data_IF_670183853184
#
_entry.id   IF_670183853184
#
_cell.length_a   1.000
_cell.length_b   1.000
_cell.length_c   1.000
_cell.angle_alpha   90.00
_cell.angle_beta   90.00
_cell.angle_gamma   90.00
#
_symmetry.space_group_name_H-M   'P 1'
#
loop_
_entity.id
_entity.type
_entity.pdbx_description
1 polymer ?
#
# COMPACT_ATOMS: atom_id res chain seq x y z
N UNK A 1 -5.70 -15.76 -6.46
CA UNK A 1 -4.60 -15.30 -5.90
C UNK A 1 -4.49 -13.76 -4.92
N UNK A 2 -4.14 -13.98 -3.85
CA UNK A 2 -4.44 -12.69 -2.56
C UNK A 2 -3.45 -12.05 -3.05
N UNK A 3 -3.94 -10.72 -3.07
CA UNK A 3 -3.00 -9.73 -3.38
C UNK A 3 -2.37 -9.27 -2.76
N UNK A 4 -1.14 -8.91 -2.52
CA UNK A 4 -0.16 -8.47 -1.34
C UNK A 4 -0.08 -6.80 -1.47
N UNK A 5 -0.63 -7.08 -0.65
CA UNK A 5 -0.43 -4.77 -0.49
C UNK A 5 0.55 -4.76 0.91
N UNK A 6 1.31 -3.94 0.30
CA UNK A 6 2.31 -3.30 1.45
C UNK A 6 1.67 -2.18 2.11
N UNK A 7 1.79 -1.88 3.59
CA UNK A 7 1.31 -0.64 4.13
C UNK A 7 2.23 -0.06 5.51
N UNK A 8 2.57 0.95 5.23
CA UNK A 8 3.33 1.81 6.10
C UNK A 8 2.77 1.56 7.55
N UNK A 9 3.63 1.29 8.23
CA UNK A 9 3.59 0.81 10.08
C UNK A 9 2.76 1.77 10.83
N UNK A 10 2.62 3.11 10.38
CA UNK A 10 2.37 4.10 10.92
C UNK A 10 0.67 3.81 11.11
N UNK A 11 -0.03 3.07 9.61
CA UNK A 11 -1.15 2.92 8.87
C UNK A 11 -2.31 1.62 9.70
N UNK A 12 -2.20 1.13 10.94
CA UNK A 12 -2.23 0.35 11.73
C UNK A 12 -3.76 0.32 11.23
N UNK A 13 -4.92 1.04 11.00
CA UNK A 13 -6.30 1.28 10.81
C UNK A 13 -6.47 0.83 9.90
N UNK A 14 -5.60 1.15 8.37
CA UNK A 14 -5.54 0.25 7.01
C UNK A 14 -5.15 -0.91 6.83
N UNK A 15 -3.96 -1.43 7.54
CA UNK A 15 -4.08 -2.88 7.72
C UNK A 15 -4.84 -3.97 8.17
N UNK A 16 -5.25 -3.45 9.04
CA UNK A 16 -6.45 -4.26 10.09
C UNK A 16 -7.83 -4.55 8.99
N UNK A 17 -8.43 -3.24 8.04
CA UNK A 17 -9.56 -2.83 7.27
C UNK A 17 -8.91 -3.72 5.99
N UNK A 18 -7.97 -3.83 5.54
CA UNK A 18 -7.68 -4.66 4.09
C UNK A 18 -7.32 -5.89 4.51
N UNK A 19 -6.87 -6.64 5.92
CA UNK A 19 -6.63 -8.09 6.34
C UNK A 19 -8.48 -8.81 6.32
N UNK A 20 -9.09 -7.40 6.89
CA UNK A 20 -10.47 -7.85 7.33
C UNK A 20 -11.42 -8.49 5.73
N UNK A 21 -10.81 -7.46 4.57
CA UNK A 21 -11.33 -8.10 3.16
C UNK A 21 -10.26 -9.11 2.75
N UNK A 22 -9.74 -9.51 3.43
CA UNK A 22 -8.70 -11.08 2.73
C UNK A 22 -7.34 -10.69 1.81
N UNK A 23 -7.64 -9.57 1.94
CA UNK A 23 -5.93 -8.92 1.31
C UNK A 23 -4.90 -9.02 2.32
N UNK A 24 -3.78 -10.13 1.71
CA UNK A 24 -2.11 -10.34 2.68
C UNK A 24 -1.55 -8.79 2.78
N UNK A 25 -1.58 -8.19 4.26
CA UNK A 25 -1.06 -7.08 4.41
C UNK A 25 0.52 -7.61 4.74
N UNK A 26 1.48 -6.75 4.24
CA UNK A 26 2.69 -6.57 4.97
C UNK A 26 3.13 -5.17 5.19
N UNK A 27 3.93 -5.21 6.48
CA UNK A 27 4.57 -3.92 6.52
C UNK A 27 5.85 -3.79 5.54
N UNK A 28 5.18 -2.44 5.50
CA UNK A 28 6.54 -1.81 4.07
C UNK A 28 7.88 -1.28 5.16
N UNK A 29 8.36 -2.28 4.88
CA UNK A 29 9.73 -1.61 5.92
C UNK A 29 10.68 -1.34 4.55
N UNK A 30 11.47 -2.33 3.50
CA UNK A 30 11.74 -1.81 2.37
C UNK A 30 11.42 -1.63 1.07
N UNK A 31 11.50 -0.74 0.30
CA UNK A 31 11.65 -1.16 -1.36
C UNK A 31 11.66 -2.00 -2.26
N UNK A 32 11.85 -3.33 -1.46
CA UNK A 32 12.43 -4.46 -2.22
C UNK A 32 10.69 -5.32 -1.97
N UNK A 33 10.35 -5.19 -0.90
CA UNK A 33 8.97 -6.08 -0.55
C UNK A 33 7.95 -5.22 -1.54
N UNK A 34 7.48 -4.11 -2.15
CA UNK A 34 6.98 -3.59 -3.25
C UNK A 34 7.65 -4.34 -4.39
N UNK A 35 8.86 -4.77 -4.51
CA UNK A 35 8.81 -5.56 -6.00
C UNK A 35 7.64 -6.81 -6.10
N UNK A 36 6.93 -7.17 -4.97
CA UNK A 36 6.48 -8.79 -5.02
C UNK A 36 4.83 -8.21 -4.45
N UNK A 37 4.68 -6.68 -4.42
CA UNK A 37 3.01 -6.30 -4.14
C UNK A 37 2.36 -6.11 -4.98
N UNK A 38 1.24 -6.01 -4.83
CA UNK A 38 0.30 -5.30 -6.17
C UNK A 38 0.15 -4.06 -6.43
N UNK A 39 0.15 -3.68 -4.88
CA UNK A 39 0.02 -2.21 -4.75
C UNK A 39 0.86 -1.83 -2.98
N UNK A 40 0.81 -0.47 -2.99
CA UNK A 40 1.48 0.19 -1.59
C UNK A 40 0.42 1.40 -1.18
N UNK A 41 0.58 1.28 0.26
CA UNK A 41 -0.14 2.41 0.97
C UNK A 41 0.84 3.73 1.73
N UNK A 42 0.86 4.26 1.85
CA UNK A 42 1.82 5.69 2.42
C UNK A 42 0.96 6.22 3.38
N UNK A 43 1.53 7.13 3.92
CA UNK A 43 0.86 8.24 4.83
C UNK A 43 1.12 9.60 3.75
N UNK A 44 1.94 9.66 3.19
CA UNK A 44 2.30 10.23 1.89
C UNK A 44 3.40 11.44 2.84
N UNK A 45 4.02 11.41 4.11
CA UNK A 45 4.96 12.00 4.44
C UNK A 45 6.52 11.14 3.85
N UNK A 46 6.53 9.85 3.48
CA UNK A 46 8.08 9.35 3.37
C UNK A 46 8.01 9.80 1.85
N UNK A 47 8.36 10.79 1.39
CA UNK A 47 8.57 11.24 0.36
C UNK A 47 9.78 10.54 -0.50
N UNK A 48 10.88 9.92 -0.04
CA UNK A 48 11.62 8.77 -0.41
C UNK A 48 11.20 7.91 -0.87
N UNK A 49 9.76 7.56 -1.15
CA UNK A 49 9.00 6.30 -2.26
C UNK A 49 8.22 7.19 -2.81
N UNK A 50 7.97 7.88 -2.86
CA UNK A 50 7.77 9.12 -3.93
C UNK A 50 8.51 8.63 -5.08
N UNK A 51 9.42 9.18 -5.11
CA UNK A 51 10.51 9.18 -5.90
C UNK A 51 11.27 7.98 -6.37
N UNK A 52 11.08 6.95 -5.61
CA UNK A 52 11.24 5.63 -5.82
C UNK A 52 10.50 4.62 -6.88
N UNK A 53 9.05 5.58 -6.68
CA UNK A 53 8.16 4.98 -7.39
C UNK A 53 8.20 4.02 -8.94
N UNK A 54 9.00 5.08 -9.62
CA UNK A 54 9.31 5.26 -11.36
C UNK A 54 10.38 3.96 -11.32
N UNK A 55 11.26 3.35 -10.60
CA UNK A 55 12.39 2.53 -10.69
C UNK A 55 12.21 1.55 -9.75
N UNK A 56 11.39 1.38 -8.62
CA UNK A 56 11.84 -0.22 -8.12
C UNK A 56 10.59 -1.15 -7.99
N UNK A 57 8.92 -0.01 -8.89
CA UNK A 57 8.24 -1.41 -8.48
C UNK A 57 7.00 -0.47 -9.62
N UNK A 58 6.03 -1.32 -10.27
CA UNK A 58 5.06 -1.30 -11.29
C UNK A 58 3.88 -0.95 -10.37
N UNK A 59 4.16 -1.30 -8.87
CA UNK A 59 3.36 -1.42 -8.00
C UNK A 59 2.68 0.19 -8.18
N UNK A 60 1.00 0.80 -7.72
CA UNK A 60 0.76 1.83 -7.77
C UNK A 60 0.85 1.87 -6.05
N UNK A 61 1.37 3.50 -5.84
CA UNK A 61 1.24 3.76 -4.76
C UNK A 61 -0.17 4.38 -4.25
N UNK A 62 -0.77 4.00 -2.93
CA UNK A 62 -1.81 4.83 -3.05
C UNK A 62 -1.37 5.81 -1.52
N UNK A 63 -1.73 6.88 -1.28
CA UNK A 63 -1.44 8.11 -0.70
C UNK A 63 -3.01 8.08 0.35
N UNK A 64 -3.13 7.18 1.87
CA UNK A 64 -4.06 7.47 3.07
C UNK A 64 -3.32 8.36 3.52
N UNK A 65 -3.18 9.99 3.35
CA UNK A 65 -3.45 10.79 3.73
C UNK A 65 -4.92 11.65 3.52
N UNK A 66 -5.07 12.32 5.13
CA UNK A 66 -6.99 12.49 4.33
C UNK A 66 -7.53 11.59 4.25
N UNK A 67 -7.34 10.18 3.91
CA UNK A 67 -8.36 9.27 3.37
C UNK A 67 -8.31 7.95 4.65
N UNK A 68 -10.18 7.47 4.43
CA UNK A 68 -10.75 6.38 5.55
C UNK A 68 -10.01 5.57 4.99
N UNK A 69 -10.04 4.47 5.53
CA UNK A 69 -9.24 2.76 5.47
C UNK A 69 -9.85 1.82 4.27
N UNK A 70 -11.68 2.57 4.11
CA UNK A 70 -12.10 1.97 2.99
C UNK A 70 -11.67 2.94 1.94
N UNK A 71 -11.72 4.09 1.96
CA UNK A 71 -11.39 4.95 0.61
C UNK A 71 -9.86 4.37 0.07
N UNK A 72 -9.23 4.27 1.08
CA UNK A 72 -7.72 3.31 0.44
C UNK A 72 -7.73 2.37 0.17
N UNK A 73 -8.70 1.07 0.50
CA UNK A 73 -9.32 0.13 -0.11
C UNK A 73 -9.61 -0.23 -1.66
N UNK A 74 -10.51 1.08 -1.67
CA UNK A 74 -11.55 1.01 -2.74
C UNK A 74 -10.65 1.41 -4.08
N UNK A 75 -9.52 2.75 -3.21
CA UNK A 75 -8.18 2.99 -4.22
C UNK A 75 -7.26 1.57 -4.90
N UNK A 76 -6.90 0.86 -3.56
CA UNK A 76 -6.37 -0.01 -4.31
C UNK A 76 -7.13 -1.23 -5.34
N UNK A 77 -8.45 -1.05 -4.81
CA UNK A 77 -9.28 -2.30 -5.99
C UNK A 77 -9.47 -1.69 -7.17
N UNK A 78 -9.39 -0.41 -7.13
CA UNK A 78 -9.10 0.44 -8.93
C UNK A 78 -7.82 0.34 -9.02
N UNK A 79 -6.50 0.26 -8.78
CA UNK A 79 -5.33 0.72 -8.96
C UNK A 79 -4.31 -0.72 -9.40
N UNK A 80 -4.47 -1.73 -8.06
CA UNK A 80 -3.72 -2.96 -7.54
C UNK A 80 -3.84 -3.89 -9.02
N UNK A 81 -3.22 -4.05 -9.58
CA UNK A 81 -2.94 -4.94 -10.51
C UNK A 81 -2.28 -6.84 -10.33
#
# INVERSE_FOLDING_TARGET
MKKRIAVEQSLTNVTQALREKGYDVVDLKTVEDLKTCSACVITGMDSNIMGMQDTFTEAPVIEANGLSADEVCREIEQRAH
#
